data_IF_647759046270
#
_entry.id   IF_647759046270
#
_cell.length_a   1.000
_cell.length_b   1.000
_cell.length_c   1.000
_cell.angle_alpha   90.00
_cell.angle_beta   90.00
_cell.angle_gamma   90.00
#
_symmetry.space_group_name_H-M   'P 1'
#
loop_
_entity.id
_entity.type
_entity.pdbx_description
1 polymer ?
#
# COMPACT_ATOMS: atom_id res chain seq x y z
N UNK A 1 -23.62 -9.10 -2.86
CA UNK A 1 -23.99 -9.30 -1.22
C UNK A 1 -24.91 -10.47 -0.90
N UNK A 2 -24.56 -11.81 -0.84
CA UNK A 2 -25.01 -12.64 0.01
C UNK A 2 -24.17 -13.60 -0.43
N UNK A 3 -23.05 -13.92 0.18
CA UNK A 3 -22.07 -15.05 0.78
C UNK A 3 -22.21 -15.78 1.97
N UNK A 4 -22.93 -15.40 3.17
CA UNK A 4 -22.76 -16.76 4.14
C UNK A 4 -24.90 -16.36 4.43
N UNK A 5 -25.33 -16.82 3.97
CA UNK A 5 -26.56 -17.84 4.14
C UNK A 5 -25.77 -19.35 4.52
N UNK A 6 -26.06 -19.32 6.00
CA UNK A 6 -26.42 -20.31 6.34
C UNK A 6 -27.19 -21.33 6.09
N UNK A 7 -27.03 -22.51 5.40
CA UNK A 7 -27.67 -23.80 4.95
C UNK A 7 -28.06 -24.58 5.80
N UNK A 8 -28.51 -24.69 7.03
CA UNK A 8 -28.45 -25.78 8.30
C UNK A 8 -29.35 -27.29 7.69
N UNK A 9 -28.22 -27.83 7.03
CA UNK A 9 -28.79 -29.42 6.49
C UNK A 9 -27.40 -30.42 6.91
N UNK A 10 -27.53 -31.34 7.78
CA UNK A 10 -27.03 -32.81 7.86
C UNK A 10 -26.13 -32.81 8.75
N UNK A 11 -26.10 -31.94 9.88
CA UNK A 11 -25.52 -33.11 11.39
C UNK A 11 -25.73 -34.86 10.93
N UNK A 12 -25.17 -35.16 10.43
CA UNK A 12 -24.38 -36.75 11.10
C UNK A 12 -24.00 -37.15 9.54
N UNK A 13 -22.56 -36.90 10.19
CA UNK A 13 -21.07 -37.78 9.41
C UNK A 13 -20.29 -38.22 10.58
N UNK A 14 -20.49 -39.46 10.68
CA UNK A 14 -18.96 -40.31 11.79
C UNK A 14 -17.84 -39.90 11.26
N UNK A 15 -16.72 -39.68 11.97
CA UNK A 15 -15.07 -39.74 11.58
C UNK A 15 -14.61 -41.10 10.99
N UNK A 16 -14.32 -41.36 9.92
CA UNK A 16 -13.56 -42.01 9.08
C UNK A 16 -12.16 -41.10 8.77
N UNK A 17 -10.92 -41.70 9.42
CA UNK A 17 -9.79 -41.56 8.95
C UNK A 17 -9.64 -41.71 7.56
N UNK A 18 -9.13 -41.40 6.70
CA UNK A 18 -8.69 -41.84 5.39
C UNK A 18 -7.19 -41.64 5.29
N UNK A 19 -7.04 -42.70 5.83
CA UNK A 19 -5.50 -42.78 5.28
C UNK A 19 -5.73 -43.05 4.04
N UNK A 20 -5.00 -41.78 3.10
CA UNK A 20 -4.79 -41.96 1.50
C UNK A 20 -3.16 -42.32 1.53
N UNK A 21 -2.97 -43.81 0.96
CA UNK A 21 -1.30 -44.14 0.18
C UNK A 21 -2.39 -43.90 -0.78
N UNK A 22 -1.05 -42.71 -1.67
CA UNK A 22 -0.82 -43.34 -2.93
C UNK A 22 -0.32 -43.52 -3.54
N UNK A 23 0.60 -44.65 -3.87
CA UNK A 23 1.32 -45.43 -4.85
C UNK A 23 2.04 -44.44 -5.68
N UNK A 24 2.97 -44.43 -6.14
CA UNK A 24 4.06 -43.68 -7.57
C UNK A 24 3.43 -44.67 -8.78
N UNK A 25 2.83 -43.40 -9.39
CA UNK A 25 2.89 -43.61 -10.93
C UNK A 25 4.07 -42.83 -11.63
N UNK A 26 5.08 -43.42 -11.87
CA UNK A 26 5.96 -42.87 -12.87
C UNK A 26 5.21 -42.59 -14.41
N UNK A 27 4.70 -41.07 -14.96
CA UNK A 27 4.71 -40.72 -16.10
C UNK A 27 5.91 -40.10 -16.56
N UNK A 28 6.48 -40.01 -17.79
CA UNK A 28 7.51 -39.38 -18.09
C UNK A 28 7.54 -37.82 -18.44
N UNK A 29 8.60 -37.20 -18.35
CA UNK A 29 9.33 -36.10 -18.67
C UNK A 29 8.18 -35.44 -20.10
N UNK A 30 7.65 -34.69 -20.14
CA UNK A 30 7.80 -33.27 -20.40
C UNK A 30 6.49 -32.59 -20.49
N UNK A 31 6.55 -31.33 -19.44
CA UNK A 31 6.09 -30.32 -19.38
C UNK A 31 6.94 -29.41 -19.42
N UNK A 32 6.92 -28.39 -20.49
CA UNK A 32 7.98 -27.15 -21.38
C UNK A 32 7.25 -26.27 -20.04
N UNK A 33 8.02 -25.78 -19.36
CA UNK A 33 7.43 -24.43 -18.39
C UNK A 33 7.44 -23.54 -19.62
N UNK A 34 6.10 -23.63 -20.39
CA UNK A 34 6.20 -21.47 -20.20
C UNK A 34 4.97 -21.12 -19.54
N UNK A 35 5.56 -20.80 -18.08
CA UNK A 35 4.83 -19.92 -17.66
C UNK A 35 4.85 -18.79 -17.45
N UNK A 36 4.09 -18.14 -18.09
CA UNK A 36 4.07 -16.31 -18.60
C UNK A 36 2.79 -16.22 -17.31
N UNK A 37 2.74 -16.62 -16.27
CA UNK A 37 2.30 -16.02 -15.61
C UNK A 37 1.94 -14.77 -14.71
N UNK A 38 1.13 -13.64 -15.77
CA UNK A 38 1.43 -12.24 -15.28
C UNK A 38 1.02 -12.12 -13.29
N UNK A 39 1.66 -12.20 -12.64
CA UNK A 39 0.71 -11.71 -11.41
C UNK A 39 0.57 -10.27 -11.39
N UNK A 40 -0.74 -9.82 -10.74
CA UNK A 40 -1.44 -8.55 -11.18
C UNK A 40 -0.50 -7.67 -10.19
N UNK A 41 0.21 -7.80 -9.35
CA UNK A 41 1.03 -6.93 -8.51
C UNK A 41 1.71 -7.61 -7.66
N UNK A 42 2.94 -6.82 -7.13
CA UNK A 42 4.23 -7.37 -6.25
C UNK A 42 5.15 -6.67 -5.69
N UNK A 43 5.34 -6.88 -4.53
CA UNK A 43 6.39 -5.83 -3.63
C UNK A 43 7.17 -6.69 -2.99
N UNK A 44 8.19 -6.27 -2.43
CA UNK A 44 8.99 -6.33 -1.15
C UNK A 44 8.48 -6.18 0.00
N UNK A 45 8.44 -6.89 1.13
CA UNK A 45 7.95 -6.45 2.18
C UNK A 45 9.30 -6.27 3.49
N UNK A 46 10.32 -6.39 3.53
CA UNK A 46 11.05 -6.24 3.86
C UNK A 46 12.34 -5.67 3.38
N UNK A 47 12.88 -4.58 4.66
CA UNK A 47 14.12 -3.32 3.93
C UNK A 47 15.15 -3.98 3.57
N UNK A 48 15.68 -5.27 3.29
CA UNK A 48 16.54 -5.83 2.90
C UNK A 48 16.53 -7.05 1.74
N UNK A 49 15.27 -6.48 0.85
CA UNK A 49 14.49 -7.21 0.21
C UNK A 49 15.18 -8.93 -0.17
N UNK A 50 14.83 -9.30 0.83
CA UNK A 50 14.76 -10.42 1.11
C UNK A 50 13.34 -11.30 0.81
N UNK A 51 11.87 -10.88 1.11
CA UNK A 51 10.58 -10.74 1.30
C UNK A 51 9.91 -10.37 0.24
N UNK A 52 9.40 -11.25 -0.77
CA UNK A 52 9.06 -11.11 -2.14
C UNK A 52 7.47 -11.44 -1.87
N UNK A 53 6.39 -10.31 -2.29
CA UNK A 53 5.17 -11.08 -2.21
C UNK A 53 4.74 -10.41 -3.68
N UNK A 54 3.86 -11.07 -4.52
CA UNK A 54 3.31 -10.98 -5.63
C UNK A 54 1.72 -11.68 -5.18
N UNK A 55 0.69 -11.22 -5.76
CA UNK A 55 -0.97 -11.55 -5.91
C UNK A 55 -1.75 -11.08 -6.63
N UNK A 56 -2.40 -11.86 -7.29
CA UNK A 56 -3.62 -11.47 -8.03
C UNK A 56 -4.96 -11.97 -7.18
N UNK A 57 -5.77 -11.52 -8.03
CA UNK A 57 -7.46 -11.58 -7.72
C UNK A 57 -7.93 -12.48 -8.52
N UNK A 58 -8.26 -13.75 -8.31
CA UNK A 58 -9.26 -14.93 -9.55
C UNK A 58 -10.49 -14.34 -9.43
N UNK A 59 -10.80 -13.65 -10.21
CA UNK A 59 -12.41 -13.58 -10.04
C UNK A 59 -12.99 -14.34 -10.79
N UNK A 60 -13.91 -14.65 -9.26
CA UNK A 60 -15.06 -15.74 -9.54
C UNK A 60 -16.67 -14.55 -9.47
N UNK A 61 -17.91 -14.87 -10.17
CA UNK A 61 -19.10 -14.50 -9.90
C UNK A 61 -19.83 -14.55 -8.28
N UNK A 62 -19.01 -15.51 -7.65
CA UNK A 62 -19.83 -16.32 -6.48
C UNK A 62 -19.23 -16.08 -5.49
N UNK A 63 -17.56 -16.51 -5.52
CA UNK A 63 -16.28 -16.92 -4.66
C UNK A 63 -14.98 -16.55 -5.11
N UNK A 64 -14.77 -14.59 -4.86
CA UNK A 64 -13.58 -14.56 -5.38
C UNK A 64 -12.73 -15.15 -4.49
N UNK A 65 -11.77 -15.40 -5.11
CA UNK A 65 -10.37 -15.85 -4.18
C UNK A 65 -9.17 -14.62 -5.13
N UNK A 66 -8.07 -15.32 -4.08
CA UNK A 66 -6.57 -13.85 -3.86
C UNK A 66 -6.15 -14.81 -4.13
N UNK A 67 -4.83 -15.17 -5.04
CA UNK A 67 -3.83 -16.00 -5.16
C UNK A 67 -2.42 -15.14 -4.76
N UNK A 68 -2.08 -15.67 -3.91
CA UNK A 68 -0.15 -15.24 -3.72
C UNK A 68 0.59 -15.73 -3.83
N UNK A 69 2.27 -15.57 -4.73
CA UNK A 69 3.11 -16.24 -4.51
C UNK A 69 3.88 -15.63 -3.57
N UNK A 70 4.39 -15.98 -2.81
CA UNK A 70 5.68 -15.64 -1.46
C UNK A 70 7.32 -16.36 -1.99
N UNK A 71 7.98 -15.59 -2.15
CA UNK A 71 9.06 -15.99 -2.48
C UNK A 71 10.32 -14.95 -1.23
N UNK A 72 11.08 -15.79 -0.33
CA UNK A 72 11.87 -15.16 0.67
C UNK A 72 13.15 -16.31 0.80
N UNK A 73 14.03 -15.47 0.63
CA UNK A 73 15.27 -15.29 0.97
C UNK A 73 15.55 -16.24 2.21
N UNK A 74 15.33 -17.55 2.73
CA UNK A 74 15.58 -18.34 3.62
C UNK A 74 15.45 -19.75 3.48
N UNK A 75 15.48 -20.60 4.35
CA UNK A 75 15.30 -22.20 4.38
C UNK A 75 14.40 -22.65 5.43
N UNK A 76 14.18 -21.46 6.60
CA UNK A 76 13.30 -22.31 7.52
C UNK A 76 11.77 -21.78 7.46
N UNK A 77 11.19 -21.99 7.93
CA UNK A 77 9.64 -20.95 8.02
C UNK A 77 9.41 -19.75 7.40
N UNK A 78 8.14 -19.81 6.74
CA UNK A 78 7.82 -18.42 5.91
C UNK A 78 6.68 -18.21 6.45
N UNK A 79 6.53 -17.39 7.00
CA UNK A 79 4.89 -16.48 7.45
C UNK A 79 4.47 -14.98 6.61
N UNK A 80 3.30 -15.14 6.45
CA UNK A 80 2.80 -14.10 5.55
C UNK A 80 1.52 -13.77 5.97
N UNK A 81 0.74 -12.68 6.91
CA UNK A 81 -0.62 -12.46 8.22
C UNK A 81 -1.27 -11.21 6.98
N UNK A 82 -2.63 -11.43 7.46
CA UNK A 82 -3.33 -10.34 7.39
C UNK A 82 -3.92 -9.80 8.58
N UNK A 83 -3.01 -8.60 9.27
CA UNK A 83 -3.75 -7.73 10.50
C UNK A 83 -4.39 -6.71 10.70
N UNK A 84 -5.27 -6.48 11.59
CA UNK A 84 -5.92 -5.71 11.69
C UNK A 84 -4.85 -3.98 12.03
N UNK A 85 -4.04 -4.48 12.43
CA UNK A 85 -2.97 -2.95 12.72
C UNK A 85 -1.78 -3.22 12.56
N UNK A 86 -1.13 -4.14 12.00
CA UNK A 86 -0.07 -4.23 11.19
C UNK A 86 0.97 -4.37 12.48
N UNK A 87 0.31 -5.78 13.53
CA UNK A 87 0.68 -6.16 14.73
C UNK A 87 0.11 -7.72 14.48
N UNK A 88 0.92 -8.44 15.52
CA UNK A 88 0.52 -10.05 15.26
C UNK A 88 -0.86 -10.34 16.01
N UNK A 89 -1.77 -9.25 17.05
CA UNK A 89 -3.01 -10.07 17.81
C UNK A 89 -3.85 -9.38 16.90
N UNK A 90 -4.88 -10.29 17.13
CA UNK A 90 -6.15 -10.50 15.95
C UNK A 90 -5.58 -10.67 14.77
N UNK A 91 -4.44 -11.78 14.17
CA UNK A 91 -4.05 -11.65 12.75
C UNK A 91 -4.62 -13.25 12.49
N UNK A 92 -4.79 -13.28 10.95
CA UNK A 92 -4.84 -14.09 9.77
C UNK A 92 -3.46 -14.64 9.53
N UNK A 93 -2.83 -15.77 9.56
CA UNK A 93 -1.93 -16.07 9.30
C UNK A 93 -1.40 -17.18 8.68
N UNK A 94 -0.76 -17.24 7.64
CA UNK A 94 -0.10 -18.73 6.88
C UNK A 94 1.12 -18.71 7.14
N UNK A 95 1.61 -20.12 7.14
CA UNK A 95 2.88 -20.17 7.46
C UNK A 95 2.73 -21.89 6.61
N UNK A 96 4.51 -21.35 6.42
CA UNK A 96 4.97 -23.12 5.31
C UNK A 96 6.19 -23.00 5.31
N UNK A 97 7.04 -24.27 5.27
CA UNK A 97 8.11 -24.66 5.05
C UNK A 97 8.03 -25.69 4.55
N UNK A 98 9.89 -26.30 3.93
CA UNK A 98 9.79 -27.35 3.22
C UNK A 98 11.21 -28.09 3.72
N UNK A 99 10.33 -29.45 3.89
CA UNK A 99 11.65 -29.94 5.18
C UNK A 99 11.74 -31.55 4.27
N UNK A 100 12.82 -31.91 3.96
CA UNK A 100 13.19 -33.43 3.12
C UNK A 100 12.37 -33.40 2.07
N UNK A 101 11.67 -32.66 1.04
CA UNK A 101 10.90 -32.41 -0.07
C UNK A 101 9.65 -32.38 0.17
N UNK A 102 9.31 -32.37 1.92
CA UNK A 102 7.87 -31.85 1.80
C UNK A 102 7.68 -30.78 2.08
N UNK A 103 6.48 -30.31 1.27
CA UNK A 103 5.97 -29.08 2.11
C UNK A 103 5.29 -29.22 3.22
N UNK A 104 5.65 -28.44 4.53
CA UNK A 104 4.27 -28.01 5.46
C UNK A 104 3.84 -26.65 5.58
N UNK A 105 2.06 -27.02 5.46
CA UNK A 105 1.36 -25.35 5.57
C UNK A 105 0.67 -25.40 6.12
N UNK A 106 -0.17 -24.47 6.76
CA UNK A 106 -0.74 -24.37 8.19
C UNK A 106 -1.63 -23.30 8.04
N UNK A 107 -2.23 -22.90 8.23
CA UNK A 107 -3.38 -21.76 8.60
C UNK A 107 -3.30 -21.18 9.94
N UNK A 108 -3.30 -20.43 10.54
CA UNK A 108 -2.74 -19.74 12.31
C UNK A 108 -3.22 -19.00 12.15
N UNK A 109 -4.00 -18.49 13.63
CA UNK A 109 -4.59 -17.30 14.53
C UNK A 109 -3.75 -16.69 15.56
N UNK A 110 -3.31 -15.81 15.47
CA UNK A 110 -2.61 -15.21 16.21
C UNK A 110 -3.17 -14.14 17.25
N UNK A 111 -3.47 -14.74 18.17
CA UNK A 111 -4.15 -13.97 19.66
C UNK A 111 -3.34 -12.99 20.22
N UNK A 112 -2.23 -12.91 20.15
CA UNK A 112 -1.29 -12.30 20.52
C UNK A 112 0.11 -12.09 20.46
N UNK A 113 1.29 -11.71 21.04
CA UNK A 113 2.79 -11.56 20.90
C UNK A 113 3.26 -12.95 21.11
N UNK A 114 2.87 -13.95 20.89
CA UNK A 114 3.45 -15.29 20.99
C UNK A 114 3.24 -16.11 19.82
N UNK A 115 3.80 -17.14 19.82
CA UNK A 115 3.23 -18.37 18.87
C UNK A 115 1.40 -18.59 18.16
N UNK A 116 1.77 -18.56 17.07
CA UNK A 116 -0.17 -18.78 16.46
C UNK A 116 -0.38 -19.93 16.77
N UNK A 117 -1.67 -19.91 17.03
CA UNK A 117 -1.81 -21.78 17.18
C UNK A 117 -2.76 -22.14 15.72
N UNK A 118 -2.61 -22.97 15.49
CA UNK A 118 -2.98 -23.60 14.60
C UNK A 118 -4.69 -23.31 14.22
N UNK A 119 -5.17 -22.91 13.06
CA UNK A 119 -6.95 -22.50 13.34
C UNK A 119 -7.31 -23.98 13.25
N UNK A 120 -8.31 -24.14 13.56
CA UNK A 120 -9.47 -24.97 13.79
C UNK A 120 -9.79 -25.33 12.06
N UNK A 121 -10.15 -24.17 11.35
CA UNK A 121 -10.56 -24.67 9.86
C UNK A 121 -9.59 -24.04 9.08
N UNK A 122 -8.80 -24.97 8.31
CA UNK A 122 -8.05 -24.05 7.45
C UNK A 122 -8.57 -23.68 6.28
N UNK A 123 -8.23 -22.29 6.02
CA UNK A 123 -9.01 -21.95 4.55
C UNK A 123 -7.90 -21.20 3.94
N UNK A 124 -6.64 -20.99 3.89
CA UNK A 124 -5.56 -20.69 3.21
C UNK A 124 -5.01 -22.73 2.36
N UNK A 125 -5.69 -22.19 1.27
CA UNK A 125 -4.93 -23.85 0.52
C UNK A 125 -3.60 -23.58 -0.10
N UNK A 126 -3.02 -24.45 0.02
CA UNK A 126 -1.76 -24.99 -0.37
C UNK A 126 -1.96 -24.55 -2.12
N UNK A 127 -1.17 -24.27 -3.27
CA UNK A 127 -1.27 -24.64 -4.42
C UNK A 127 0.12 -25.28 -4.60
N UNK A 128 1.24 -24.43 -4.63
CA UNK A 128 2.50 -25.75 -4.61
C UNK A 128 3.73 -24.81 -3.19
N UNK A 129 4.80 -25.87 -3.17
CA UNK A 129 5.90 -25.39 -2.69
C UNK A 129 6.97 -25.95 -3.07
N UNK A 130 8.26 -24.78 -2.62
CA UNK A 130 9.48 -25.42 -3.52
C UNK A 130 10.44 -24.55 -2.93
N UNK A 131 11.43 -25.44 -2.95
CA UNK A 131 13.03 -24.64 -1.84
C UNK A 131 13.86 -24.78 -3.14
N UNK A 132 14.87 -23.69 -3.04
CA UNK A 132 16.31 -24.08 -3.99
C UNK A 132 17.56 -23.90 -2.65
N UNK A 133 18.81 -23.71 -3.65
CA UNK A 133 20.14 -23.52 -2.26
C UNK A 133 19.55 -22.01 -1.72
N UNK A 134 19.02 -21.19 -2.05
CA UNK A 134 18.87 -19.50 -1.74
C UNK A 134 17.67 -19.38 -0.88
N UNK A 135 16.61 -19.38 -1.45
CA UNK A 135 15.29 -19.16 -1.53
C UNK A 135 13.76 -20.64 -0.94
N UNK A 136 13.24 -19.96 -0.36
CA UNK A 136 11.78 -20.77 0.10
C UNK A 136 10.66 -20.30 -1.04
N UNK A 137 10.01 -20.72 -1.63
CA UNK A 137 8.83 -20.23 -2.79
C UNK A 137 7.45 -21.22 -2.12
N UNK A 138 6.46 -20.00 -1.80
CA UNK A 138 5.15 -20.72 -1.94
C UNK A 138 4.04 -20.14 -2.09
N UNK A 139 3.04 -21.51 -2.86
CA UNK A 139 1.76 -20.28 -3.81
C UNK A 139 0.96 -21.25 -3.12
N UNK A 140 -0.03 -20.18 -2.88
CA UNK A 140 -1.32 -20.89 -2.06
C UNK A 140 -2.37 -19.77 -2.16
N UNK A 141 -3.44 -19.82 -1.71
CA UNK A 141 -4.75 -18.97 -2.30
C UNK A 141 -5.73 -19.01 -1.09
N UNK A 142 -6.69 -18.35 -0.96
CA UNK A 142 -7.22 -18.01 0.02
C UNK A 142 -8.74 -17.39 -0.43
N UNK A 143 -10.15 -17.61 -0.07
CA UNK A 143 -11.12 -16.76 -0.44
C UNK A 143 -11.16 -15.36 -0.14
N UNK A 144 -11.57 -14.44 -0.52
CA UNK A 144 -11.58 -13.34 -0.01
C UNK A 144 -12.60 -12.66 1.28
N UNK A 145 -13.74 -13.68 1.58
CA UNK A 145 -14.63 -14.20 2.46
C UNK A 145 -14.86 -15.18 3.04
N UNK A 146 -14.03 -15.95 3.99
CA UNK A 146 -14.34 -17.18 4.45
C UNK A 146 -15.46 -17.69 5.37
N UNK A 147 -16.34 -16.41 5.72
CA UNK A 147 -16.90 -17.00 6.91
C UNK A 147 -16.52 -17.24 8.37
N UNK A 148 -15.11 -17.22 8.49
CA UNK A 148 -14.28 -17.92 9.39
C UNK A 148 -14.23 -16.76 10.45
N UNK A 149 -14.67 -16.99 11.80
CA UNK A 149 -14.40 -15.59 12.99
C UNK A 149 -12.95 -15.68 13.45
N UNK A 150 -12.33 -16.32 12.87
CA UNK A 150 -10.60 -16.11 12.92
C UNK A 150 -9.84 -15.53 12.29
N UNK A 151 -10.09 -15.48 10.76
CA UNK A 151 -10.51 -15.08 9.70
C UNK A 151 -10.41 -13.33 9.16
N UNK A 152 -9.83 -12.62 8.78
CA UNK A 152 -9.87 -11.42 8.10
C UNK A 152 -10.72 -11.53 6.61
N UNK A 153 -11.32 -10.75 6.97
CA UNK A 153 -12.27 -10.56 5.49
C UNK A 153 -11.25 -9.39 4.49
N UNK A 154 -11.46 -10.07 3.41
CA UNK A 154 -10.06 -9.04 2.49
C UNK A 154 -11.34 -7.94 1.77
N UNK A 155 -11.20 -7.13 1.53
CA UNK A 155 -12.54 -5.81 1.31
C UNK A 155 -11.55 -4.77 0.57
N UNK A 156 -12.39 -3.76 0.29
CA UNK A 156 -11.92 -2.63 -0.57
C UNK A 156 -11.31 -1.66 0.51
N UNK A 157 -10.49 -2.08 1.72
CA UNK A 157 -9.96 -1.36 1.99
C UNK A 157 -8.42 -1.38 2.45
N UNK A 158 -7.69 -0.80 2.80
CA UNK A 158 -6.12 -1.12 2.84
C UNK A 158 -5.79 -2.30 4.06
N UNK A 159 -5.17 -3.32 3.29
CA UNK A 159 -4.77 -4.30 4.34
C UNK A 159 -3.25 -4.40 4.66
N UNK A 160 -2.99 -4.66 5.73
CA UNK A 160 -2.26 -4.54 6.86
C UNK A 160 -0.93 -5.95 6.73
N UNK A 161 -0.51 -5.92 5.59
CA UNK A 161 0.24 -7.84 5.46
C UNK A 161 1.46 -7.21 6.56
N UNK A 162 1.64 -8.65 7.38
CA UNK A 162 2.80 -8.74 8.38
C UNK A 162 3.66 -9.89 7.80
N UNK A 163 4.90 -10.20 7.85
CA UNK A 163 5.42 -10.86 7.97
C UNK A 163 6.55 -11.57 8.70
N UNK A 164 6.88 -12.81 9.04
CA UNK A 164 8.06 -13.17 9.22
C UNK A 164 8.65 -14.57 9.09
N UNK A 165 9.98 -14.67 8.94
CA UNK A 165 10.81 -15.87 8.66
C UNK A 165 12.11 -16.31 9.65
N UNK A 166 12.14 -17.57 8.72
CA UNK A 166 13.51 -17.96 9.99
C UNK A 166 14.52 -18.69 8.77
N UNK A 167 15.39 -19.00 8.75
CA UNK A 167 15.97 -20.07 8.10
C UNK A 167 16.27 -20.94 8.80
N UNK A 168 15.43 -21.45 10.02
CA UNK A 168 16.02 -22.36 10.89
C UNK A 168 14.43 -23.09 10.44
N UNK A 169 14.10 -24.69 10.77
CA UNK A 169 13.33 -25.55 10.07
C UNK A 169 12.93 -25.81 11.53
N UNK A 170 10.91 -25.21 11.48
CA UNK A 170 10.63 -26.22 12.00
C UNK A 170 11.35 -27.76 12.81
N UNK A 171 10.88 -27.65 14.31
CA UNK A 171 11.68 -29.10 15.13
C UNK A 171 10.37 -30.05 14.85
N UNK A 172 8.92 -29.32 15.02
CA UNK A 172 7.94 -29.76 14.49
C UNK A 172 6.50 -29.23 13.64
N UNK A 173 5.96 -29.40 13.50
CA UNK A 173 4.75 -28.82 12.92
C UNK A 173 3.92 -28.20 13.77
N UNK A 174 4.20 -28.32 15.16
CA UNK A 174 3.21 -27.34 16.52
C UNK A 174 4.64 -26.23 16.56
N UNK A 175 5.60 -26.12 16.40
CA UNK A 175 6.58 -25.31 16.80
C UNK A 175 7.28 -24.76 15.55
N UNK A 176 7.29 -22.68 16.02
CA UNK A 176 8.10 -22.04 15.03
C UNK A 176 9.02 -21.52 15.80
N UNK A 177 10.44 -21.46 14.84
CA UNK A 177 11.59 -20.60 15.53
C UNK A 177 11.31 -18.96 15.99
N UNK A 178 11.93 -18.77 16.84
CA UNK A 178 11.62 -17.38 16.93
C UNK A 178 12.45 -16.51 15.91
N UNK A 179 11.41 -15.57 14.97
CA UNK A 179 11.32 -15.02 14.18
C UNK A 179 12.75 -13.74 14.30
N UNK A 180 13.14 -12.91 15.47
CA UNK A 180 13.95 -12.01 16.20
C UNK A 180 13.49 -10.83 15.04
N UNK A 181 14.69 -10.19 14.24
CA UNK A 181 14.22 -9.33 12.97
C UNK A 181 13.69 -9.83 11.89
N UNK A 182 13.70 -10.35 11.85
CA UNK A 182 12.91 -11.27 10.14
C UNK A 182 12.01 -10.98 10.36
N UNK A 183 11.17 -9.91 10.74
CA UNK A 183 9.57 -9.88 11.20
C UNK A 183 9.56 -8.38 10.81
N UNK A 184 7.97 -7.90 9.91
CA UNK A 184 7.43 -6.47 9.61
C UNK A 184 6.11 -6.29 9.53
N UNK A 185 6.06 -5.27 8.96
CA UNK A 185 4.57 -4.97 7.92
C UNK A 185 4.97 -4.16 7.07
N UNK A 186 3.83 -4.55 5.99
CA UNK A 186 3.31 -3.32 5.15
C UNK A 186 1.96 -3.22 4.71
N UNK A 187 1.76 -1.84 4.65
CA UNK A 187 0.11 -1.61 3.99
C UNK A 187 -0.24 -1.65 2.14
N UNK A 188 -0.82 -2.48 1.96
CA UNK A 188 -0.77 -2.45 0.67
C UNK A 188 -2.49 -2.79 0.37
N UNK A 189 -3.00 -2.45 -0.95
CA UNK A 189 -4.28 -2.49 -1.63
C UNK A 189 -4.32 -3.93 -2.24
N UNK A 190 -4.81 -4.75 -1.69
CA UNK A 190 -4.90 -6.16 -2.29
C UNK A 190 -5.85 -6.31 -3.22
N UNK A 191 -7.39 -6.03 -3.32
CA UNK A 191 -8.13 -5.58 -4.77
C UNK A 191 -7.67 -4.70 -5.48
N UNK A 192 -6.75 -3.89 -5.61
CA UNK A 192 -6.44 -3.07 -6.78
C UNK A 192 -6.71 -3.12 -7.70
N UNK A 193 -7.67 -3.11 -9.00
CA UNK A 193 -8.10 -3.52 -9.89
C UNK A 193 -6.60 -3.63 -11.05
N UNK A 194 -6.53 -4.45 -11.50
CA UNK A 194 -5.30 -4.49 -13.12
C UNK A 194 -5.70 -3.35 -13.94
N UNK A 195 -5.91 -2.18 -14.35
CA UNK A 195 -5.88 -1.16 -14.74
C UNK A 195 -5.26 -2.03 -16.53
N UNK A 196 -6.54 -2.34 -17.36
CA UNK A 196 -6.55 -3.25 -18.60
C UNK A 196 -5.76 -2.83 -19.42
N UNK A 197 -4.94 -1.89 -19.58
CA UNK A 197 -3.18 -1.20 -20.27
C UNK A 197 -3.01 -1.03 -18.64
N UNK A 198 -1.55 -1.48 -18.55
CA UNK A 198 -0.35 -0.88 -17.87
C UNK A 198 -0.17 0.10 -18.75
N UNK A 199 -0.81 1.32 -18.53
CA UNK A 199 0.18 2.65 -19.77
C UNK A 199 1.74 2.53 -19.00
N UNK A 200 1.95 1.98 -20.16
CA UNK A 200 3.90 1.95 -20.10
C UNK A 200 4.07 3.28 -20.62
N UNK A 201 4.31 3.91 -19.04
CA UNK A 201 5.24 5.47 -19.89
C UNK A 201 6.69 5.13 -20.00
N UNK A 202 7.26 5.59 -21.45
CA UNK A 202 8.69 5.87 -21.25
C UNK A 202 9.24 7.43 -20.87
N UNK A 203 10.08 6.81 -19.79
CA UNK A 203 10.23 8.09 -19.11
C UNK A 203 11.83 8.49 -19.79
N UNK A 204 11.75 7.95 -20.54
CA UNK A 204 13.70 8.86 -21.63
C UNK A 204 12.75 10.35 -22.20
N UNK A 205 12.06 10.36 -22.86
CA UNK A 205 11.13 11.16 -23.49
C UNK A 205 10.49 12.71 -22.53
N UNK A 206 10.24 11.65 -21.36
CA UNK A 206 10.37 12.78 -20.23
C UNK A 206 10.93 13.86 -19.68
N UNK A 207 10.84 15.30 -19.14
CA UNK A 207 10.87 15.95 -18.43
C UNK A 207 10.71 15.53 -17.15
N UNK A 208 11.23 15.80 -15.74
CA UNK A 208 11.38 15.27 -14.61
C UNK A 208 11.27 16.38 -13.69
N UNK A 209 10.67 16.98 -12.85
CA UNK A 209 10.93 17.81 -11.61
C UNK A 209 10.65 17.02 -10.12
N UNK A 210 11.75 17.37 -9.65
CA UNK A 210 12.11 16.92 -8.18
C UNK A 210 11.24 17.84 -7.06
N UNK A 211 10.30 17.08 -6.38
CA UNK A 211 9.74 18.42 -5.26
C UNK A 211 10.15 17.56 -4.09
N UNK A 212 11.38 17.84 -3.02
CA UNK A 212 11.65 16.98 -2.29
C UNK A 212 12.05 18.03 -0.57
N UNK A 213 11.97 17.39 0.45
CA UNK A 213 12.17 17.62 1.89
C UNK A 213 13.50 18.29 1.92
N UNK A 214 14.18 18.65 2.88
CA UNK A 214 15.53 19.82 2.31
C UNK A 214 16.90 18.88 3.20
N UNK A 215 16.56 17.49 2.96
CA UNK A 215 17.84 16.76 4.15
C UNK A 215 17.68 17.21 5.55
N UNK A 216 16.26 17.20 5.99
CA UNK A 216 16.28 18.01 7.44
C UNK A 216 16.29 16.46 8.56
N UNK A 217 16.78 17.29 9.84
CA UNK A 217 16.61 16.01 10.57
C UNK A 217 14.82 15.98 11.20
N UNK A 218 14.10 14.95 11.87
CA UNK A 218 13.16 14.63 12.24
C UNK A 218 13.22 15.41 13.78
N UNK A 219 12.57 16.04 14.43
CA UNK A 219 12.30 15.96 15.83
C UNK A 219 11.82 14.89 16.31
N UNK A 220 12.42 14.51 17.47
CA UNK A 220 12.48 13.66 18.11
C UNK A 220 12.14 13.67 19.19
N UNK A 221 11.76 15.00 20.07
CA UNK A 221 10.61 15.54 20.89
C UNK A 221 8.74 14.93 20.47
N UNK A 222 8.52 14.86 19.11
CA UNK A 222 7.11 14.15 18.87
C UNK A 222 7.24 13.44 18.48
N UNK A 223 6.33 12.84 18.41
CA UNK A 223 5.32 11.62 17.90
C UNK A 223 5.19 11.75 16.46
N UNK A 224 4.56 12.63 16.16
CA UNK A 224 3.78 13.23 14.96
C UNK A 224 4.47 14.78 14.54
N UNK A 225 4.89 14.72 13.27
CA UNK A 225 5.06 15.98 12.84
C UNK A 225 4.90 16.51 10.96
N UNK A 226 4.18 17.44 10.96
CA UNK A 226 4.17 17.87 9.49
C UNK A 226 5.32 18.69 9.24
N UNK A 227 6.24 18.50 7.62
CA UNK A 227 7.01 19.66 7.23
C UNK A 227 6.48 20.29 6.48
N UNK A 228 6.53 21.62 6.20
CA UNK A 228 6.17 22.35 4.54
C UNK A 228 7.15 23.11 4.23
N UNK A 229 7.35 22.96 2.93
CA UNK A 229 8.35 23.85 2.24
C UNK A 229 7.91 23.69 0.64
N UNK A 230 7.91 25.46 0.60
CA UNK A 230 7.65 26.09 -0.95
C UNK A 230 8.30 25.90 -2.06
N UNK A 231 7.97 25.28 -2.97
CA UNK A 231 8.66 24.75 -4.36
C UNK A 231 8.21 25.55 -5.20
N UNK A 232 9.03 26.33 -6.18
CA UNK A 232 9.22 26.78 -7.54
C UNK A 232 8.86 25.55 -8.84
N UNK A 233 7.54 25.44 -9.65
CA UNK A 233 7.57 24.95 -10.80
C UNK A 233 8.66 25.01 -11.84
N UNK A 234 8.95 24.12 -12.58
CA UNK A 234 9.99 24.45 -13.92
C UNK A 234 9.43 26.07 -14.66
N UNK A 235 10.30 26.72 -14.90
CA UNK A 235 9.62 28.05 -15.94
C UNK A 235 9.23 27.18 -17.32
N UNK A 236 7.91 27.28 -17.82
CA UNK A 236 7.79 26.79 -19.19
C UNK A 236 7.41 27.97 -20.19
N UNK A 237 7.94 27.72 -21.66
CA UNK A 237 7.30 27.92 -22.23
C UNK A 237 6.10 28.20 -22.88
N UNK A 238 5.25 26.48 -22.84
CA UNK A 238 4.05 26.22 -23.05
C UNK A 238 3.63 25.29 -22.31
N UNK A 239 2.29 25.29 -21.95
CA UNK A 239 1.55 24.26 -21.19
C UNK A 239 2.51 23.14 -21.54
N UNK A 240 2.58 22.14 -20.12
CA UNK A 240 2.96 20.32 -20.12
C UNK A 240 1.48 19.79 -19.69
N UNK A 241 1.56 18.61 -19.70
CA UNK A 241 0.96 17.76 -18.73
C UNK A 241 2.13 16.65 -17.74
N UNK A 242 1.11 16.77 -16.70
CA UNK A 242 1.80 15.74 -15.81
C UNK A 242 1.53 14.34 -16.22
N UNK A 243 1.99 13.04 -16.86
CA UNK A 243 1.46 12.20 -16.59
C UNK A 243 1.97 10.97 -15.99
N UNK A 244 2.86 10.84 -15.22
CA UNK A 244 3.16 9.90 -14.35
C UNK A 244 3.56 10.95 -12.49
N UNK A 245 3.83 10.47 -11.56
CA UNK A 245 4.70 10.92 -10.38
C UNK A 245 4.45 9.84 -9.41
N UNK A 246 6.07 9.58 -9.33
CA UNK A 246 6.99 8.86 -8.57
C UNK A 246 6.53 9.21 -6.91
N UNK A 247 6.58 8.18 -5.61
CA UNK A 247 6.78 8.57 -4.08
C UNK A 247 8.48 8.35 -4.51
N UNK A 248 9.10 9.43 -4.03
CA UNK A 248 10.52 9.34 -3.58
C UNK A 248 10.75 9.25 -1.76
N UNK A 249 10.61 8.19 -1.73
CA UNK A 249 10.99 7.75 -0.24
C UNK A 249 12.32 7.82 0.29
N UNK A 250 12.87 8.42 1.36
CA UNK A 250 14.49 8.30 1.73
C UNK A 250 14.22 6.33 1.67
N UNK A 251 15.69 5.82 1.68
CA UNK A 251 16.28 4.96 2.24
C UNK A 251 16.29 5.03 3.33
N UNK A 252 15.18 3.83 3.72
CA UNK A 252 15.52 4.04 5.59
C UNK A 252 14.55 4.41 6.29
N UNK A 253 13.63 5.38 5.57
CA UNK A 253 12.59 6.01 6.20
C UNK A 253 11.51 5.71 5.88
N UNK A 254 10.96 4.29 5.43
CA UNK A 254 9.47 3.70 4.54
C UNK A 254 8.86 3.87 5.68
N UNK A 255 9.65 3.60 7.34
CA UNK A 255 8.58 3.77 8.38
C UNK A 255 7.60 4.71 8.96
N UNK A 256 8.70 5.88 8.67
CA UNK A 256 8.23 7.57 9.23
C UNK A 256 7.53 8.09 8.24
N UNK A 257 7.86 8.05 7.18
CA UNK A 257 7.01 8.56 5.81
C UNK A 257 5.83 8.07 5.89
N UNK A 258 4.38 8.89 6.35
CA UNK A 258 3.34 8.13 6.49
C UNK A 258 2.18 8.93 5.33
N UNK A 259 2.31 10.24 4.46
CA UNK A 259 2.11 10.64 3.89
C UNK A 259 2.40 12.15 2.82
N UNK A 260 2.53 12.09 1.69
CA UNK A 260 2.91 13.29 1.24
C UNK A 260 1.87 13.99 0.41
N UNK A 261 1.74 15.78 0.46
CA UNK A 261 0.92 16.67 -0.10
C UNK A 261 1.46 17.03 -0.74
N UNK A 262 1.29 17.37 -1.89
CA UNK A 262 2.03 18.61 -3.14
C UNK A 262 0.73 19.46 -3.13
N UNK A 263 0.45 20.99 -2.79
CA UNK A 263 -0.31 21.88 -2.46
C UNK A 263 0.00 22.51 -3.94
N UNK A 264 -1.11 23.48 -4.89
CA UNK A 264 -0.86 24.22 -5.71
C UNK A 264 -1.18 25.53 -4.77
N UNK A 265 -0.21 26.49 -4.62
CA UNK A 265 -0.70 27.68 -4.22
C UNK A 265 -1.46 29.14 -5.48
N UNK A 266 -2.39 28.67 -5.27
CA UNK A 266 -3.85 29.34 -6.34
C UNK A 266 -3.44 30.91 -5.85
N UNK A 267 -3.22 31.36 -7.06
CA UNK A 267 -3.18 33.06 -7.17
C UNK A 267 -2.08 33.77 -6.52
N UNK A 268 -0.87 32.77 -6.30
CA UNK A 268 0.70 32.95 -5.89
C UNK A 268 1.11 34.34 -6.95
N UNK A 269 1.71 35.51 -6.48
CA UNK A 269 2.63 36.34 -6.96
C UNK A 269 4.04 36.08 -6.18
N UNK A 270 4.99 36.29 -7.47
CA UNK A 270 6.48 36.18 -7.50
C UNK A 270 7.09 36.96 -6.10
N UNK A 271 6.75 37.69 -5.81
CA UNK A 271 7.03 39.10 -4.52
C UNK A 271 6.56 38.17 -2.85
N UNK A 272 5.55 37.59 -3.02
CA UNK A 272 5.27 37.38 -1.84
C UNK A 272 5.74 35.60 -1.50
N UNK A 273 6.34 34.74 -2.89
CA UNK A 273 6.60 33.20 -2.84
C UNK A 273 8.11 33.13 -2.79
N UNK A 274 8.43 33.84 -3.73
CA UNK A 274 9.80 33.48 -4.41
C UNK A 274 10.97 33.78 -2.78
N UNK A 275 11.04 34.84 -1.90
CA UNK A 275 11.85 34.81 -0.82
C UNK A 275 11.58 33.17 0.40
N UNK A 276 10.62 32.51 -0.27
CA UNK A 276 10.84 30.91 0.50
C UNK A 276 10.66 29.85 -0.22
N UNK A 277 11.08 29.94 -1.46
CA UNK A 277 11.79 28.41 -2.09
C UNK A 277 12.81 28.10 -2.36
N UNK A 278 13.90 29.05 -1.28
CA UNK A 278 15.09 28.97 -0.85
C UNK A 278 15.22 28.38 0.40
N UNK A 279 14.48 28.37 1.22
CA UNK A 279 14.22 28.47 2.61
C UNK A 279 14.09 26.87 2.85
N UNK A 280 14.47 26.47 4.31
CA UNK A 280 14.77 25.46 4.67
C UNK A 280 13.07 24.30 4.84
N UNK A 281 12.15 25.18 4.76
CA UNK A 281 11.19 25.09 4.90
C UNK A 281 10.52 24.96 6.73
N UNK A 282 9.82 24.94 7.21
CA UNK A 282 8.89 25.10 8.48
C UNK A 282 7.98 24.09 9.24
N UNK A 283 7.57 23.43 10.35
CA UNK A 283 6.78 22.94 10.79
C UNK A 283 5.57 23.03 9.92
N UNK A 284 4.63 22.55 9.59
CA UNK A 284 3.32 23.08 9.25
C UNK A 284 2.16 23.16 10.39
N UNK A 285 1.87 23.96 10.85
CA UNK A 285 0.66 24.76 11.62
C UNK A 285 1.18 24.70 12.68
N UNK A 286 2.01 25.84 12.53
CA UNK A 286 2.90 26.36 14.08
C UNK A 286 3.31 27.71 13.95
N UNK A 287 2.98 28.25 14.55
CA UNK A 287 2.86 30.21 14.85
C UNK A 287 3.98 30.14 13.81
N UNK A 288 5.44 29.57 13.77
CA UNK A 288 6.22 30.11 13.20
C UNK A 288 6.16 30.03 11.54
N UNK A 289 5.35 29.63 10.49
CA UNK A 289 4.76 29.09 9.66
C UNK A 289 4.49 30.48 8.77
N UNK A 290 5.18 30.65 7.49
CA UNK A 290 4.81 32.14 6.82
C UNK A 290 3.26 32.43 6.59
N UNK A 291 2.53 33.30 6.67
CA UNK A 291 1.10 33.21 6.15
C UNK A 291 0.97 33.39 4.47
N UNK A 292 1.75 33.67 3.56
CA UNK A 292 2.04 33.27 2.49
C UNK A 292 1.53 31.32 2.36
N UNK A 293 2.21 30.46 2.87
CA UNK A 293 2.04 29.06 3.11
C UNK A 293 0.89 28.38 3.38
N UNK A 294 -0.21 29.37 3.96
CA UNK A 294 -1.15 29.20 4.92
C UNK A 294 -2.31 29.27 3.56
N UNK A 295 -1.93 29.80 2.50
CA UNK A 295 -2.80 30.39 1.24
C UNK A 295 -3.30 29.12 0.13
N UNK A 296 -1.86 28.34 0.62
CA UNK A 296 -1.66 26.86 -0.41
C UNK A 296 -2.66 25.72 0.04
N UNK A 297 -3.91 25.81 -0.20
CA UNK A 297 -5.37 25.11 0.06
C UNK A 297 -5.69 23.91 -0.86
N UNK A 298 -5.23 24.04 -1.93
CA UNK A 298 -5.91 23.44 -3.14
C UNK A 298 -4.63 22.01 -3.16
N UNK A 299 -4.93 21.03 -2.97
CA UNK A 299 -3.94 19.84 -2.71
C UNK A 299 -3.96 19.23 -4.54
N UNK A 300 -2.90 19.16 -4.94
CA UNK A 300 -2.56 19.12 -6.54
C UNK A 300 -2.07 17.46 -6.15
N UNK A 301 -1.26 16.80 -5.92
CA UNK A 301 -0.69 15.85 -5.44
C UNK A 301 -1.27 15.26 -4.10
N UNK A 302 -1.42 13.88 -3.72
CA UNK A 302 -1.27 13.26 -2.88
C UNK A 302 -0.74 11.45 -2.69
N UNK A 303 0.23 11.31 -2.07
CA UNK A 303 0.54 10.10 -1.50
C UNK A 303 0.63 9.39 -0.20
N UNK A 304 0.23 8.52 0.00
CA UNK A 304 -0.10 7.68 1.41
C UNK A 304 0.44 6.26 1.77
N UNK A 305 0.60 5.90 3.16
CA UNK A 305 1.67 4.18 2.98
C UNK A 305 0.85 3.60 2.30
N UNK A 306 1.79 2.55 1.31
CA UNK A 306 1.21 1.54 0.69
C UNK A 306 0.49 1.91 -0.72
N UNK A 307 0.59 3.62 -1.20
CA UNK A 307 0.27 3.94 -2.62
C UNK A 307 1.51 3.57 -3.59
N UNK A 308 1.76 3.41 -4.61
CA UNK A 308 2.47 3.15 -5.46
C UNK A 308 2.38 4.24 -6.48
N UNK A 309 3.60 3.95 -7.82
CA UNK A 309 3.18 5.57 -8.75
C UNK A 309 1.51 5.69 -9.43
N UNK A 310 1.73 7.50 -9.26
CA UNK A 310 0.35 7.67 -10.02
C UNK A 310 0.73 7.69 -11.37
N UNK A 311 -0.16 6.79 -12.14
CA UNK A 311 0.19 6.61 -13.63
C UNK A 311 -1.05 7.61 -13.98
N UNK A 312 -1.35 8.33 -15.09
CA UNK A 312 -2.63 8.98 -15.38
C UNK A 312 -2.87 8.54 -16.79
N UNK A 313 -4.05 8.31 -17.22
CA UNK A 313 -5.04 7.71 -18.18
C UNK A 313 -3.99 7.89 -19.56
N UNK A 314 -3.86 7.66 -21.03
CA UNK A 314 -3.09 8.04 -22.20
C UNK A 314 -3.63 9.18 -22.63
N UNK A 315 -5.11 9.31 -22.33
CA UNK A 315 -5.86 10.42 -22.57
C UNK A 315 -6.22 12.20 -22.09
N UNK A 316 -5.28 11.33 -20.69
CA UNK A 316 -5.88 12.65 -19.53
C UNK A 316 -4.30 12.89 -18.66
N UNK A 317 -4.05 14.41 -18.86
CA UNK A 317 -2.93 14.41 -17.78
C UNK A 317 -3.35 16.17 -17.39
N UNK A 318 -2.43 16.25 -15.74
CA UNK A 318 -2.92 17.39 -14.98
C UNK A 318 -1.77 17.76 -15.08
N UNK A 319 -2.47 19.69 -15.63
CA UNK A 319 -1.99 20.42 -16.28
C UNK A 319 -0.80 21.21 -15.27
N UNK A 320 0.36 21.88 -16.33
CA UNK A 320 1.83 22.13 -15.76
C UNK A 320 1.44 23.63 -16.65
N UNK A 321 1.11 24.72 -16.43
CA UNK A 321 0.85 25.69 -17.02
C UNK A 321 1.94 26.63 -17.32
N UNK A 322 2.47 27.40 -18.48
CA UNK A 322 3.29 28.44 -18.64
C UNK A 322 3.30 29.26 -17.64
N UNK A 323 4.67 29.81 -17.95
CA UNK A 323 4.85 30.76 -17.37
C UNK A 323 3.56 32.15 -17.08
N UNK A 324 3.82 32.50 -15.90
CA UNK A 324 4.88 32.50 -14.44
C UNK A 324 4.53 31.07 -14.13
N UNK A 325 5.97 30.69 -13.75
CA UNK A 325 6.23 30.07 -12.77
C UNK A 325 5.38 29.89 -11.77
N UNK A 326 4.35 28.38 -11.58
CA UNK A 326 3.23 28.21 -10.25
C UNK A 326 4.40 27.88 -8.89
N UNK A 327 3.48 28.27 -7.99
CA UNK A 327 4.63 27.82 -6.55
C UNK A 327 3.53 26.37 -5.93
N UNK A 328 4.40 25.79 -5.43
CA UNK A 328 3.21 24.75 -4.73
C UNK A 328 4.12 24.54 -3.29
N UNK A 329 3.46 24.46 -2.40
CA UNK A 329 4.17 23.57 -1.08
C UNK A 329 4.08 22.03 -0.79
N UNK A 330 5.20 21.19 -0.54
CA UNK A 330 5.09 19.82 -0.15
C UNK A 330 4.95 20.04 1.16
N UNK A 331 4.14 19.12 1.86
CA UNK A 331 3.91 18.89 2.98
C UNK A 331 4.35 17.61 3.29
N UNK A 332 4.98 17.02 4.28
CA UNK A 332 4.63 15.74 4.67
C UNK A 332 4.97 15.58 6.03
N UNK A 333 3.80 14.42 6.10
CA UNK A 333 3.24 14.00 7.39
C UNK A 333 4.54 12.96 7.81
N UNK A 334 4.97 12.68 9.20
CA UNK A 334 5.73 11.42 9.66
C UNK A 334 5.07 11.07 11.11
N UNK A 335 5.61 10.03 10.77
CA UNK A 335 5.02 9.40 12.09
C UNK A 335 5.90 8.58 13.12
N UNK A 336 6.92 8.94 14.12
CA UNK A 336 7.82 8.62 14.75
C UNK A 336 7.31 8.19 16.56
N UNK A 337 6.08 7.11 16.45
CA UNK A 337 5.95 7.47 17.79
C UNK A 337 6.57 6.98 18.77
N UNK A 338 8.01 6.17 18.54
CA UNK A 338 8.77 5.67 19.55
C UNK A 338 9.89 6.42 19.78
N UNK A 339 9.44 8.18 19.02
CA UNK A 339 10.49 9.39 18.70
C UNK A 339 12.20 9.05 18.84
N UNK A 340 12.63 8.16 18.05
CA UNK A 340 13.79 8.12 17.47
C UNK A 340 14.50 8.89 16.98
N UNK A 341 15.89 9.22 17.18
CA UNK A 341 16.18 10.70 16.89
C UNK A 341 17.34 10.24 16.00
N UNK A 342 17.83 11.50 15.49
CA UNK A 342 19.11 11.42 14.57
C UNK A 342 18.71 10.93 12.92
N UNK A 343 16.96 10.78 12.52
CA UNK A 343 16.62 10.68 11.12
C UNK A 343 16.33 11.76 10.34
N UNK A 344 17.17 11.89 9.44
CA UNK A 344 17.63 12.90 8.31
C UNK A 344 15.89 12.39 7.21
N UNK A 345 15.85 13.51 6.57
CA UNK A 345 14.98 12.98 5.66
C UNK A 345 14.86 13.79 4.25
N UNK A 346 14.88 12.97 2.76
CA UNK A 346 15.03 13.99 1.30
C UNK A 346 13.52 13.33 0.78
N UNK A 347 12.75 12.66 1.65
CA UNK A 347 11.77 12.50 1.06
C UNK A 347 10.85 13.35 -0.26
N UNK A 348 10.00 12.57 -1.16
CA UNK A 348 8.90 13.90 -1.59
C UNK A 348 8.93 13.12 -2.93
N UNK A 349 8.03 13.73 -3.96
CA UNK A 349 7.60 13.34 -5.46
C UNK A 349 8.53 13.38 -6.32
N UNK A 350 8.73 12.58 -7.13
CA UNK A 350 9.26 13.50 -8.70
C UNK A 350 8.05 13.19 -9.51
N UNK A 351 8.11 13.82 -10.15
CA UNK A 351 7.01 14.83 -11.00
C UNK A 351 7.43 14.62 -12.66
N UNK A 352 6.54 14.02 -13.51
CA UNK A 352 7.15 13.43 -14.72
C UNK A 352 6.41 13.96 -15.65
N UNK A 353 6.75 15.06 -16.58
CA UNK A 353 5.52 16.05 -18.07
C UNK A 353 6.50 16.48 -19.13
N UNK A 354 5.14 16.39 -20.12
CA UNK A 354 5.33 16.44 -21.47
C UNK A 354 4.75 17.64 -21.72
N UNK A 355 5.30 18.13 -22.76
CA UNK A 355 4.50 19.38 -23.77
C UNK A 355 3.77 18.66 -24.62
N UNK A 356 4.11 17.42 -24.82
CA UNK A 356 2.48 16.60 -25.46
C UNK A 356 1.21 16.42 -24.75
N UNK A 357 0.63 17.46 -24.90
CA UNK A 357 -1.23 17.36 -24.34
C UNK A 357 -1.82 16.31 -24.99
N UNK A 358 -2.64 15.75 -23.76
CA UNK A 358 -3.23 14.46 -23.59
C UNK A 358 -4.86 15.23 -23.94
N UNK A 359 -5.61 14.66 -24.36
CA UNK A 359 -7.11 14.93 -24.75
C UNK A 359 -7.60 15.65 -23.66
N UNK A 360 -7.75 15.02 -21.94
CA UNK A 360 -8.00 15.66 -21.31
C UNK A 360 -7.45 16.62 -20.33
N UNK A 361 -7.55 17.66 -19.65
CA UNK A 361 -7.01 18.15 -18.32
C UNK A 361 -7.62 16.98 -17.17
N UNK A 362 -6.87 17.00 -16.22
CA UNK A 362 -7.06 16.59 -15.17
C UNK A 362 -6.99 17.62 -14.09
N UNK A 363 -8.18 17.25 -13.41
CA UNK A 363 -8.29 18.28 -11.89
C UNK A 363 -8.58 17.04 -10.70
N UNK A 364 -7.98 17.90 -9.41
CA UNK A 364 -8.49 17.43 -8.24
C UNK A 364 -9.34 17.62 -7.69
N UNK A 365 -10.62 16.80 -7.09
CA UNK A 365 -11.25 17.63 -6.05
C UNK A 365 -11.47 16.81 -4.43
N UNK A 366 -11.34 17.00 -3.55
CA UNK A 366 -11.54 17.29 -2.41
C UNK A 366 -12.60 17.27 -1.80
N UNK A 367 -13.59 15.89 -1.37
CA UNK A 367 -14.81 15.96 -0.87
C UNK A 367 -14.74 15.60 0.73
N UNK A 368 -15.05 15.62 1.38
CA UNK A 368 -14.93 15.17 3.05
C UNK A 368 -15.75 15.64 3.90
N UNK A 369 -15.51 15.22 5.18
CA UNK A 369 -15.89 16.55 6.46
C UNK A 369 -14.14 17.14 6.86
N UNK A 370 -14.67 18.80 6.56
CA UNK A 370 -13.75 19.84 6.64
C UNK A 370 -13.14 18.93 8.45
N UNK A 371 -11.59 18.66 8.07
CA UNK A 371 -11.02 18.64 9.57
C UNK A 371 -10.98 19.60 10.81
N UNK A 372 -11.58 19.59 12.33
CA UNK A 372 -11.88 20.47 12.87
C UNK A 372 -11.84 19.52 13.94
N UNK A 373 -12.17 20.23 15.67
CA UNK A 373 -12.51 20.07 16.96
C UNK A 373 -13.98 19.47 16.49
N UNK A 374 -14.99 20.00 16.08
CA UNK A 374 -16.14 19.45 16.07
C UNK A 374 -16.73 18.32 15.21
N UNK A 375 -15.47 17.49 14.72
CA UNK A 375 -15.73 16.09 13.85
C UNK A 375 -15.63 15.38 14.81
N UNK A 376 -16.86 14.78 15.83
CA UNK A 376 -16.27 13.76 16.71
C UNK A 376 -16.85 12.32 16.45
N UNK A 377 -15.83 11.37 17.42
CA UNK A 377 -16.40 9.88 17.25
C UNK A 377 -16.20 9.97 18.63
N UNK A 378 -17.99 9.14 19.01
CA UNK A 378 -17.94 9.04 20.30
C UNK A 378 -17.22 7.59 20.99
N UNK A 379 -16.65 7.61 21.92
CA UNK A 379 -15.79 6.50 21.95
C UNK A 379 -16.63 5.22 22.30
N UNK A 380 -15.77 4.66 22.02
CA UNK A 380 -16.89 2.26 22.17
C UNK A 380 -17.48 2.39 21.41
N UNK A 381 -18.16 2.97 20.43
CA UNK A 381 -19.08 3.19 19.25
C UNK A 381 -18.21 1.86 18.28
N UNK A 382 -18.93 0.65 17.90
CA UNK A 382 -18.52 -0.07 17.11
C UNK A 382 -18.55 0.47 15.69
N UNK A 383 -19.35 1.20 15.29
CA UNK A 383 -19.75 2.14 14.06
C UNK A 383 -20.31 3.40 14.22
N UNK A 384 -19.46 4.56 13.25
CA UNK A 384 -19.89 5.49 13.68
C UNK A 384 -19.52 6.39 11.72
N UNK A 385 -20.22 6.91 11.39
CA UNK A 385 -20.49 7.50 10.20
C UNK A 385 -20.20 8.67 10.52
N UNK A 386 -19.06 9.70 10.04
CA UNK A 386 -18.52 11.12 10.17
C UNK A 386 -19.33 11.46 8.18
N UNK A 387 -20.16 12.07 7.99
CA UNK A 387 -20.44 12.29 6.85
C UNK A 387 -20.12 13.58 6.24
N UNK A 388 -19.51 13.80 5.22
CA UNK A 388 -19.33 15.37 4.64
C UNK A 388 -20.10 15.50 2.94
N UNK A 389 -20.80 16.89 3.26
CA UNK A 389 -21.64 17.82 2.13
C UNK A 389 -20.90 18.42 1.10
N UNK A 390 -21.31 18.90 0.26
CA UNK A 390 -20.99 19.70 -0.71
C UNK A 390 -22.48 20.17 -1.27
N UNK A 391 -22.83 21.39 -1.45
CA UNK A 391 -23.78 22.13 -2.29
C UNK A 391 -23.51 21.91 -3.70
N UNK A 392 -24.30 21.48 -4.25
CA UNK A 392 -24.22 21.49 -5.90
C UNK A 392 -24.02 22.78 -6.80
N UNK A 393 -24.00 23.92 -5.63
CA UNK A 393 -24.01 25.08 -5.90
C UNK A 393 -22.46 25.77 -5.51
N UNK A 394 -21.47 24.84 -4.91
CA UNK A 394 -19.90 24.82 -5.30
C UNK A 394 -19.24 23.75 -6.23
N UNK A 395 -20.13 23.00 -6.55
CA UNK A 395 -19.51 22.18 -7.72
C UNK A 395 -19.84 23.06 -9.07
N UNK A 396 -20.95 23.47 -9.35
CA UNK A 396 -21.27 24.25 -10.44
C UNK A 396 -19.99 25.24 -11.56
N UNK A 397 -18.87 25.92 -10.58
CA UNK A 397 -17.84 26.28 -10.93
C UNK A 397 -16.88 25.39 -12.10
N UNK A 398 -16.95 23.95 -11.10
CA UNK A 398 -16.03 23.11 -11.47
C UNK A 398 -16.46 21.74 -12.44
N UNK A 399 -17.72 21.71 -12.32
CA UNK A 399 -18.54 20.32 -13.43
C UNK A 399 -19.40 21.64 -14.28
N UNK A 400 -18.75 21.55 -14.95
CA UNK A 400 -19.81 22.45 -16.17
C UNK A 400 -20.79 21.33 -16.69
N UNK A 401 -22.06 21.17 -16.35
CA UNK A 401 -23.03 20.96 -16.50
C UNK A 401 -23.11 20.80 -18.21
N UNK A 402 -22.52 20.16 -18.88
CA UNK A 402 -23.14 19.46 -20.04
C UNK A 402 -24.72 19.10 -20.52
N UNK A 403 -25.68 20.27 -20.01
CA UNK A 403 -26.85 19.83 -19.97
C UNK A 403 -26.83 19.30 -21.66
N UNK A 404 -27.15 18.41 -21.72
CA UNK A 404 -27.32 17.49 -23.09
C UNK A 404 -28.90 18.04 -23.42
#
# INVERSE_FOLDING_TARGET
MTACQLSDADQNATLEIIQSDQQLISIPNKFNFISTETWHHCTTLDSNNKFHVCWRVVESKDDPEIEFKVEVKAHGYVALGLSPNGGMTSSDIVTGWIKDGKVYFQDRYAEGYFLPKIDEIQNWDLVSGSENDTHSVLLFRRKLDTCDKEDRKIDDSTTRLIYAYSDIDPPSEYALDYHFTNRGSKSVYLLQRKLSKHVKIDKSSLAHWDVLSPNFTLDSTSQTMYWCKIHKAPELSEKHHIVLVEPLIQKGNEAFVHHLLLYECVGANRKEYEPHTDQYGHQCHRANMPDAMKKCEGVSLAWGIGGEDLILPEDVGLPLEASPAKYYMLEIHYDNPNKIAGIVDNSGFRIYYSPKIRKYDAGTLMIGATTSSRVLVPPKRKEYVVAGHSNPKCLDPFIIAKVE
#
